data_IF_171759178313
#
_entry.id   IF_171759178313
#
_cell.length_a   1.000
_cell.length_b   1.000
_cell.length_c   1.000
_cell.angle_alpha   90.00
_cell.angle_beta   90.00
_cell.angle_gamma   90.00
#
_symmetry.space_group_name_H-M   'P 1'
#
loop_
_entity.id
_entity.type
_entity.pdbx_description
1 polymer ?
#
# COMPACT_ATOMS: atom_id res chain seq x y z
N UNK A 1 20.93 -3.21 19.63
CA UNK A 1 20.72 -3.75 18.23
C UNK A 1 19.61 -4.97 18.24
N UNK A 2 18.04 -4.71 18.15
CA UNK A 2 17.50 -6.21 18.16
C UNK A 2 18.25 -7.14 17.26
N UNK A 3 18.54 -7.87 17.55
CA UNK A 3 19.03 -8.70 17.19
C UNK A 3 18.31 -9.90 15.99
N UNK A 4 18.58 -10.47 14.91
CA UNK A 4 17.82 -10.75 14.02
C UNK A 4 17.14 -11.90 14.04
N UNK A 5 17.27 -12.65 15.08
CA UNK A 5 16.61 -13.62 15.73
C UNK A 5 15.57 -13.46 16.19
N UNK A 6 15.43 -12.03 16.68
CA UNK A 6 14.55 -11.80 17.19
C UNK A 6 12.85 -11.78 16.64
N UNK A 7 12.85 -11.28 15.11
CA UNK A 7 12.24 -11.10 14.59
C UNK A 7 11.64 -12.48 14.00
N UNK A 8 13.43 -13.21 13.39
CA UNK A 8 12.71 -14.58 12.71
C UNK A 8 11.66 -15.25 13.85
N UNK A 9 12.13 -15.16 14.95
CA UNK A 9 11.36 -15.91 16.19
C UNK A 9 9.80 -15.20 16.38
N UNK A 10 10.17 -13.94 16.36
CA UNK A 10 8.18 -13.47 16.32
C UNK A 10 7.40 -13.70 15.24
N UNK A 11 8.25 -13.55 13.97
CA UNK A 11 7.51 -14.41 13.00
C UNK A 11 7.16 -16.04 12.44
N UNK A 12 7.98 -16.42 13.47
CA UNK A 12 7.76 -17.99 13.35
C UNK A 12 6.97 -18.65 14.71
N UNK A 13 6.69 -17.94 15.66
CA UNK A 13 5.94 -18.00 17.20
C UNK A 13 5.01 -17.94 16.97
N UNK A 14 3.75 -17.11 15.93
CA UNK A 14 2.83 -16.44 16.40
C UNK A 14 1.95 -16.73 14.79
N UNK A 15 0.73 -17.41 14.69
CA UNK A 15 -0.06 -17.18 13.45
C UNK A 15 -1.33 -16.59 13.92
N UNK A 16 -1.17 -15.24 14.50
CA UNK A 16 -1.75 -13.81 15.17
C UNK A 16 -1.42 -12.94 14.96
N UNK A 17 0.45 -12.79 14.83
CA UNK A 17 0.82 -11.88 14.98
C UNK A 17 0.59 -10.37 14.29
N UNK A 18 0.03 -9.13 14.72
CA UNK A 18 -0.51 -8.05 14.06
C UNK A 18 0.74 -7.25 13.63
N UNK A 19 0.95 -6.80 12.61
CA UNK A 19 1.96 -6.21 12.26
C UNK A 19 1.29 -4.23 11.90
N UNK A 20 1.44 -3.60 13.00
CA UNK A 20 0.87 -2.40 12.44
C UNK A 20 1.59 -1.71 11.31
N UNK A 21 2.90 -1.68 11.06
CA UNK A 21 3.69 -1.21 9.65
C UNK A 21 4.92 -1.88 9.03
N UNK A 22 5.14 -2.53 7.83
CA UNK A 22 6.10 -3.29 7.28
C UNK A 22 5.95 -1.86 6.01
N UNK A 23 7.79 -1.39 6.11
CA UNK A 23 8.19 -0.70 5.38
C UNK A 23 8.97 -1.22 4.18
N UNK A 24 9.26 -0.83 3.35
CA UNK A 24 10.02 -2.11 1.97
C UNK A 24 10.81 -0.60 1.43
N UNK A 25 11.99 -0.51 1.04
CA UNK A 25 12.64 0.53 0.43
C UNK A 25 13.83 0.26 -0.31
N UNK A 26 14.33 0.29 -1.86
CA UNK A 26 14.87 0.04 -2.17
C UNK A 26 15.26 0.95 -3.16
N UNK A 27 16.20 1.84 -2.68
CA UNK A 27 16.94 3.29 -3.48
C UNK A 27 17.95 2.97 -4.44
N UNK A 28 18.02 3.59 -5.63
CA UNK A 28 18.71 3.24 -7.07
C UNK A 28 20.39 3.16 -6.62
N UNK A 29 20.77 2.03 -7.50
CA UNK A 29 22.31 1.82 -7.14
C UNK A 29 23.33 1.04 -6.65
N UNK A 30 22.37 1.20 -5.73
CA UNK A 30 22.82 0.41 -4.17
C UNK A 30 22.30 -0.60 -4.09
N UNK A 31 22.65 -1.68 -3.31
CA UNK A 31 21.47 -2.92 -2.92
C UNK A 31 21.62 -2.80 -1.21
N UNK A 32 20.83 -1.47 -1.10
CA UNK A 32 20.66 -1.07 0.36
C UNK A 32 18.84 -0.78 0.58
N UNK A 33 18.56 -0.92 1.33
CA UNK A 33 17.46 -0.99 1.81
C UNK A 33 16.49 -1.32 3.59
N UNK A 34 15.43 -1.04 3.51
CA UNK A 34 15.19 -1.64 4.97
C UNK A 34 13.75 -2.17 4.98
N UNK A 35 13.92 -2.98 6.26
CA UNK A 35 11.89 -3.56 6.24
C UNK A 35 12.38 -3.09 7.70
N UNK A 36 11.15 -2.24 8.39
CA UNK A 36 10.73 -1.86 9.36
C UNK A 36 9.10 -3.05 9.84
N UNK A 37 9.04 -2.68 10.54
CA UNK A 37 8.00 -3.85 11.18
C UNK A 37 7.65 -3.38 12.56
N UNK A 38 6.66 -2.48 12.47
CA UNK A 38 6.31 -2.09 13.87
C UNK A 38 5.01 -3.25 14.25
N UNK A 39 4.96 -3.58 16.02
CA UNK A 39 4.28 -4.40 16.41
C UNK A 39 3.71 -3.92 17.91
N UNK A 40 2.39 -4.31 17.93
CA UNK A 40 1.18 -3.62 19.12
C UNK A 40 2.57 -4.80 20.46
N UNK A 41 2.75 -3.79 21.72
CA UNK A 41 3.03 -4.81 22.77
C UNK A 41 2.08 -4.26 23.75
N UNK A 42 2.15 -5.62 25.01
CA UNK A 42 1.57 -5.55 26.54
C UNK A 42 2.25 -4.69 26.71
N UNK A 43 1.90 -4.44 28.49
CA UNK A 43 2.35 -3.22 29.67
C UNK A 43 3.86 -3.99 29.73
N UNK A 44 4.07 -5.19 29.60
CA UNK A 44 5.54 -5.18 30.02
C UNK A 44 6.19 -5.69 28.73
N UNK A 45 5.98 -4.78 27.36
CA UNK A 45 6.48 -5.42 26.36
C UNK A 45 6.66 -6.36 25.06
N UNK A 46 5.53 -7.58 25.51
CA UNK A 46 5.57 -8.80 24.72
C UNK A 46 4.36 -8.77 23.57
N UNK A 47 4.77 -8.77 22.41
CA UNK A 47 4.10 -8.69 21.27
C UNK A 47 2.39 -9.28 21.59
N UNK A 48 1.88 -8.39 21.31
CA UNK A 48 0.09 -8.80 21.45
C UNK A 48 -0.37 -9.59 19.78
N UNK A 49 -1.25 -10.57 19.85
CA UNK A 49 -1.59 -11.54 19.29
C UNK A 49 -3.42 -11.55 18.88
N UNK A 50 -4.26 -10.49 19.32
CA UNK A 50 -5.38 -10.29 18.80
C UNK A 50 -5.51 -8.60 18.90
N UNK A 51 -6.54 -8.75 17.93
CA UNK A 51 -7.19 -7.33 17.84
C UNK A 51 -7.62 -6.72 19.37
N UNK A 52 -8.62 -7.51 19.59
CA UNK A 52 -9.31 -7.15 21.17
C UNK A 52 -8.54 -6.51 22.14
N UNK A 53 -7.06 -6.61 22.06
CA UNK A 53 -5.90 -6.35 23.22
C UNK A 53 -5.57 -5.38 22.87
N UNK A 54 -5.65 -5.02 21.72
CA UNK A 54 -5.03 -3.55 20.98
C UNK A 54 -5.87 -2.28 21.69
N UNK A 55 -5.45 -2.29 22.84
CA UNK A 55 -6.19 -0.78 24.01
C UNK A 55 -5.00 -0.28 24.59
N UNK A 56 -3.62 -0.62 23.75
CA UNK A 56 -2.57 -0.31 24.79
C UNK A 56 -1.70 0.57 22.92
N UNK A 57 -1.81 2.67 23.45
CA UNK A 57 -0.63 3.28 22.54
C UNK A 57 1.14 2.61 22.82
N UNK A 58 1.54 1.45 23.08
CA UNK A 58 2.81 0.83 23.05
C UNK A 58 3.04 0.52 21.77
N UNK A 59 3.92 0.74 20.83
CA UNK A 59 4.34 0.15 20.20
C UNK A 59 5.57 -0.54 20.11
N UNK A 60 6.44 -1.47 19.67
CA UNK A 60 7.68 -1.32 19.12
C UNK A 60 7.63 -1.89 17.84
N UNK A 61 9.06 -0.87 17.34
CA UNK A 61 9.80 -1.20 16.27
C UNK A 61 10.88 -2.10 16.43
N UNK A 62 10.82 -3.12 15.18
CA UNK A 62 11.81 -3.87 14.64
C UNK A 62 12.35 -3.53 13.23
N UNK A 63 13.30 -3.78 12.95
CA UNK A 63 13.78 -3.24 11.43
C UNK A 63 14.94 -4.42 11.47
N UNK A 64 15.24 -4.50 9.74
CA UNK A 64 16.23 -4.51 9.80
C UNK A 64 17.41 -4.13 8.28
N UNK A 65 18.52 -3.24 7.93
CA UNK A 65 18.90 -2.99 7.08
C UNK A 65 19.58 -3.48 6.29
N UNK A 66 19.26 -3.43 4.62
CA UNK A 66 19.86 -4.07 3.68
C UNK A 66 21.43 -3.03 3.33
N UNK A 67 22.16 -3.78 3.24
CA UNK A 67 23.26 -3.23 2.82
C UNK A 67 24.58 -3.92 1.85
N UNK A 68 23.78 -4.72 1.71
CA UNK A 68 24.25 -5.62 0.10
C UNK A 68 23.50 -7.15 0.04
N UNK A 69 23.57 -7.59 -1.28
CA UNK A 69 23.00 -8.56 -2.43
C UNK A 69 22.32 -9.67 -0.92
N UNK A 70 22.72 -10.02 -0.25
CA UNK A 70 22.60 -11.56 0.80
C UNK A 70 21.63 -11.00 1.97
N UNK A 71 21.48 -9.38 2.50
CA UNK A 71 20.45 -9.12 2.98
C UNK A 71 19.82 -8.93 2.70
N UNK A 72 20.00 -8.69 1.35
CA UNK A 72 18.01 -7.95 0.39
C UNK A 72 17.59 -9.74 0.04
N UNK A 73 17.75 -10.74 0.23
CA UNK A 73 17.10 -11.95 0.14
C UNK A 73 16.91 -12.34 1.23
N UNK A 74 17.54 -11.99 2.76
CA UNK A 74 17.36 -12.52 4.00
C UNK A 74 15.97 -11.66 4.31
N UNK A 75 15.88 -10.15 3.90
CA UNK A 75 14.75 -9.36 3.81
C UNK A 75 13.65 -9.57 3.75
N UNK A 76 13.70 -10.14 1.88
CA UNK A 76 12.93 -10.65 1.01
C UNK A 76 12.34 -11.68 2.02
N UNK A 77 12.89 -12.83 2.26
CA UNK A 77 12.64 -13.89 2.91
C UNK A 77 11.50 -13.23 4.23
N UNK A 78 12.14 -12.35 5.06
CA UNK A 78 11.40 -11.91 6.16
C UNK A 78 10.13 -11.05 5.63
N UNK A 79 9.73 -10.41 4.54
CA UNK A 79 9.19 -9.96 4.18
C UNK A 79 7.30 -11.05 3.74
N UNK A 80 8.43 -12.04 2.94
CA UNK A 80 7.44 -13.17 2.35
C UNK A 80 6.83 -13.90 4.00
N UNK A 81 7.55 -14.18 4.83
CA UNK A 81 7.10 -14.47 6.27
C UNK A 81 6.15 -13.61 6.78
N UNK A 82 6.17 -12.55 7.04
CA UNK A 82 5.44 -11.50 7.62
C UNK A 82 3.93 -11.48 6.52
N UNK A 83 4.01 -11.77 5.38
CA UNK A 83 2.94 -11.69 4.42
C UNK A 83 2.08 -13.31 4.54
N UNK A 84 2.75 -14.22 4.56
CA UNK A 84 2.45 -15.99 5.07
C UNK A 84 1.52 -15.67 6.28
N UNK A 85 2.37 -15.34 7.32
CA UNK A 85 1.83 -15.56 8.75
C UNK A 85 0.71 -14.48 9.65
N UNK A 86 1.22 -12.77 8.94
CA UNK A 86 0.94 -11.92 9.93
C UNK A 86 -0.64 -11.22 9.52
N UNK A 87 -1.26 -10.66 9.67
CA UNK A 87 -1.94 -9.83 9.71
C UNK A 87 -1.35 -8.25 9.85
N UNK A 88 -1.79 -7.73 8.84
CA UNK A 88 -0.86 -6.37 8.33
C UNK A 88 -2.20 -4.83 8.77
N UNK A 89 -1.87 -4.44 9.52
CA UNK A 89 -2.28 -3.54 9.40
C UNK A 89 -2.03 -2.12 8.04
N UNK A 90 -0.90 -1.86 8.17
CA UNK A 90 -0.38 -1.19 7.15
C UNK A 90 0.98 -1.85 6.74
N UNK A 91 0.70 -2.00 4.75
CA UNK A 91 2.07 -2.56 4.19
C UNK A 91 2.29 -1.49 3.24
N UNK A 92 4.01 -1.16 3.68
CA UNK A 92 4.01 0.22 2.30
C UNK A 92 5.43 -0.67 2.08
N UNK A 93 5.29 -0.17 0.82
CA UNK A 93 6.23 -0.41 -0.32
C UNK A 93 6.85 0.78 -1.38
N UNK A 94 7.84 1.41 -0.77
CA UNK A 94 8.41 2.11 -1.40
C UNK A 94 9.69 1.64 -2.74
N UNK A 95 9.83 2.46 -3.60
CA UNK A 95 10.85 2.35 -5.25
C UNK A 95 11.37 0.47 -5.15
N UNK A 96 11.15 0.63 -6.36
CA UNK A 96 12.04 -0.12 -7.40
C UNK A 96 13.05 -1.54 -6.77
N UNK A 97 12.20 -2.63 -6.50
CA UNK A 97 12.67 -3.76 -7.09
C UNK A 97 13.39 -3.80 -8.01
N UNK A 98 14.90 -4.76 -8.42
CA UNK A 98 15.43 -4.64 -9.55
C UNK A 98 14.95 -5.81 -10.01
N UNK A 99 14.60 -5.64 -11.34
CA UNK A 99 13.81 -6.63 -12.12
C UNK A 99 14.36 -8.59 -12.41
N UNK A 100 15.33 -8.73 -12.30
CA UNK A 100 15.59 -9.89 -12.21
C UNK A 100 16.05 -10.53 -10.53
N UNK A 101 15.63 -9.62 -9.81
CA UNK A 101 15.57 -10.25 -8.32
C UNK A 101 13.93 -10.25 -7.88
N UNK A 102 13.55 -9.31 -8.66
CA UNK A 102 11.70 -9.08 -8.86
C UNK A 102 11.17 -10.45 -9.14
N UNK A 103 11.64 -10.96 -10.38
CA UNK A 103 10.77 -11.76 -10.95
C UNK A 103 11.20 -13.06 -9.94
N UNK A 104 12.22 -13.69 -9.49
CA UNK A 104 12.54 -14.52 -8.46
C UNK A 104 11.43 -14.10 -7.34
N UNK A 105 11.52 -13.17 -6.99
CA UNK A 105 9.89 -12.76 -5.60
C UNK A 105 8.66 -13.03 -6.08
N UNK A 106 8.09 -12.42 -7.79
CA UNK A 106 7.20 -13.14 -7.84
C UNK A 106 6.73 -13.91 -8.03
N UNK A 107 7.66 -15.22 -8.29
CA UNK A 107 7.42 -16.60 -8.28
C UNK A 107 7.14 -17.28 -7.14
N UNK A 108 7.72 -17.03 -5.96
CA UNK A 108 7.77 -17.58 -5.08
C UNK A 108 6.45 -17.18 -4.06
N UNK A 109 6.07 -15.71 -4.38
CA UNK A 109 5.21 -15.29 -3.57
C UNK A 109 3.17 -14.83 -4.81
N UNK A 110 3.82 -15.53 -5.52
CA UNK A 110 2.65 -15.53 -6.47
C UNK A 110 1.89 -17.14 -5.49
N UNK A 111 2.19 -18.07 -4.84
CA UNK A 111 2.42 -19.05 -4.46
C UNK A 111 1.40 -19.14 -3.22
N UNK A 112 1.97 -17.70 -2.80
CA UNK A 112 1.58 -17.62 -0.99
C UNK A 112 0.74 -16.99 -0.58
N UNK A 113 0.04 -16.68 -1.58
CA UNK A 113 -1.40 -15.78 -0.70
C UNK A 113 -2.36 -16.49 -0.46
N UNK A 114 -3.16 -16.09 0.06
CA UNK A 114 -4.01 -14.75 0.37
C UNK A 114 -2.90 -13.74 1.35
N UNK A 115 -2.75 -12.63 1.06
CA UNK A 115 -2.28 -11.80 2.20
C UNK A 115 -3.11 -10.49 3.13
N UNK A 116 -3.25 -11.22 4.41
CA UNK A 116 -3.93 -10.23 5.48
C UNK A 116 -3.50 -8.78 5.55
N UNK A 117 -4.27 -7.74 4.56
CA UNK A 117 -3.09 -6.31 4.64
C UNK A 117 -4.64 -5.31 4.63
N UNK A 118 -4.66 -4.47 5.57
CA UNK A 118 -5.60 -3.74 5.88
C UNK A 118 -5.57 -2.21 4.88
N UNK A 119 -4.25 -1.94 4.78
CA UNK A 119 -4.17 -0.61 4.60
C UNK A 119 -2.78 -1.11 3.58
N UNK A 120 -3.21 -0.79 1.99
CA UNK A 120 -2.14 -0.79 1.02
C UNK A 120 -1.09 0.68 0.91
N UNK A 121 0.21 0.76 0.91
CA UNK A 121 0.88 1.73 -0.35
C UNK A 121 1.54 1.27 -0.87
N UNK A 122 2.03 1.74 -1.94
CA UNK A 122 3.16 1.26 -2.96
C UNK A 122 3.62 2.44 -3.68
N UNK A 123 4.56 2.83 -3.61
CA UNK A 123 4.84 3.94 -4.47
C UNK A 123 6.13 3.90 -5.36
N UNK A 124 6.26 3.92 -6.41
CA UNK A 124 7.60 3.82 -7.74
C UNK A 124 7.53 2.20 -7.36
N UNK A 125 6.59 2.07 -7.68
CA UNK A 125 6.65 0.08 -8.10
C UNK A 125 6.19 0.18 -10.18
N UNK A 126 6.69 -0.84 -10.27
CA UNK A 126 6.07 -1.25 -11.56
C UNK A 126 5.23 -1.93 -11.71
N UNK A 127 4.24 -1.66 -13.03
CA UNK A 127 3.15 -2.97 -12.94
C UNK A 127 2.87 -3.90 -12.80
N UNK A 128 4.26 -4.97 -13.32
CA UNK A 128 3.64 -6.31 -12.93
C UNK A 128 3.83 -6.41 -10.90
N UNK A 129 4.24 -5.90 -10.61
CA UNK A 129 4.55 -5.59 -8.81
C UNK A 129 3.42 -5.33 -8.41
N UNK A 130 3.00 -4.27 -8.76
CA UNK A 130 1.46 -4.20 -8.62
C UNK A 130 0.27 -5.11 -8.63
N UNK A 131 0.33 -5.64 -9.99
CA UNK A 131 -0.61 -7.18 -10.21
C UNK A 131 -0.62 -7.88 -9.20
N UNK A 132 0.65 -8.44 -9.21
CA UNK A 132 0.93 -9.56 -7.76
C UNK A 132 0.65 -9.20 -6.56
N UNK A 133 -0.04 -8.01 -6.08
CA UNK A 133 -0.12 -7.72 -4.72
C UNK A 133 -1.32 -7.70 -5.12
N UNK A 134 -2.13 -6.83 -5.81
CA UNK A 134 -3.56 -7.09 -5.98
C UNK A 134 -4.05 -8.75 -6.49
N UNK A 135 -3.11 -9.54 -7.11
CA UNK A 135 -3.84 -10.63 -7.48
C UNK A 135 -3.74 -11.89 -6.01
N UNK A 136 -2.97 -11.50 -4.94
CA UNK A 136 -2.50 -12.09 -3.85
C UNK A 136 -3.18 -11.59 -2.19
N UNK A 137 -3.41 -10.52 -2.34
CA UNK A 137 -4.35 -9.47 -1.41
C UNK A 137 -5.33 -10.18 -1.00
N UNK A 138 -5.84 -10.44 0.24
CA UNK A 138 -7.29 -11.02 0.87
C UNK A 138 -8.43 -9.93 1.12
N UNK A 139 -9.29 -10.38 1.25
CA UNK A 139 -10.79 -9.42 0.80
C UNK A 139 -10.87 -8.21 1.80
N UNK A 140 -9.74 -8.12 2.62
CA UNK A 140 -9.61 -7.37 4.50
C UNK A 140 -9.14 -6.26 3.55
N UNK A 141 -9.00 -5.51 2.55
CA UNK A 141 -8.29 -4.19 2.25
C UNK A 141 -9.51 -3.42 2.12
N UNK A 142 -9.24 -2.46 3.42
CA UNK A 142 -9.68 -1.07 3.40
C UNK A 142 -9.40 -0.27 2.33
N UNK A 143 -8.17 0.32 2.37
CA UNK A 143 -7.54 1.28 1.64
C UNK A 143 -5.87 1.13 0.81
N UNK A 144 -6.23 1.61 -0.72
CA UNK A 144 -4.70 1.47 -1.23
C UNK A 144 -4.54 2.91 -1.71
N UNK A 145 -3.04 3.19 -1.92
CA UNK A 145 -2.46 4.11 -2.28
C UNK A 145 -1.41 3.85 -3.39
N UNK A 146 -1.63 4.15 -4.31
CA UNK A 146 -0.52 3.78 -5.28
C UNK A 146 -0.09 5.30 -5.83
N UNK A 147 1.33 5.39 -6.25
CA UNK A 147 2.00 5.91 -6.92
C UNK A 147 2.39 6.03 -8.43
N UNK A 148 1.71 6.48 -9.35
CA UNK A 148 2.19 6.55 -11.01
C UNK A 148 2.97 7.52 -11.49
N UNK A 149 3.55 8.03 -10.54
CA UNK A 149 4.70 8.94 -11.24
C UNK A 149 5.71 8.24 -11.77
N UNK A 150 5.95 8.64 -13.32
CA UNK A 150 6.79 8.26 -14.13
C UNK A 150 6.28 6.83 -14.81
N UNK A 151 4.77 6.61 -14.66
CA UNK A 151 4.20 5.28 -15.58
C UNK A 151 3.95 6.07 -16.50
N UNK A 152 4.12 6.00 -17.75
CA UNK A 152 3.44 6.16 -19.45
C UNK A 152 1.66 5.08 -19.25
N UNK A 153 2.28 4.17 -18.76
CA UNK A 153 1.03 3.04 -18.86
C UNK A 153 1.06 2.02 -17.44
N UNK A 154 0.13 3.35 -16.81
CA UNK A 154 -0.45 3.06 -15.51
C UNK A 154 -1.47 1.93 -15.92
N UNK A 155 -1.96 0.47 -14.92
CA UNK A 155 -2.43 -0.16 -15.95
C UNK A 155 -4.53 -0.50 -14.88
N UNK A 156 -4.48 0.71 -15.06
CA UNK A 156 -5.88 1.29 -14.70
C UNK A 156 -6.72 0.49 -15.08
N UNK A 157 -7.09 -0.32 -16.01
CA UNK A 157 -8.09 -0.94 -16.59
C UNK A 157 -7.94 -2.66 -15.75
N UNK A 158 -6.78 -3.22 -15.81
CA UNK A 158 -6.31 -3.89 -15.26
C UNK A 158 -6.76 -4.69 -14.20
N UNK A 159 -6.40 -3.30 -13.09
CA UNK A 159 -6.45 -2.95 -11.88
C UNK A 159 -7.86 -3.29 -11.10
N UNK A 160 -8.56 -2.63 -12.47
CA UNK A 160 -10.01 -2.46 -11.94
C UNK A 160 -10.76 -4.21 -12.41
N UNK A 161 -9.78 -5.33 -13.01
CA UNK A 161 -10.43 -6.63 -12.56
C UNK A 161 -10.15 -7.40 -12.01
N UNK A 162 -9.38 -6.85 -10.68
CA UNK A 162 -9.60 -7.35 -9.46
C UNK A 162 -10.47 -6.69 -8.40
N UNK A 163 -11.31 -7.73 -7.75
CA UNK A 163 -12.24 -7.67 -6.60
C UNK A 163 -12.29 -6.84 -5.96
N UNK A 164 -10.72 -7.00 -5.18
CA UNK A 164 -9.74 -6.43 -4.09
C UNK A 164 -9.70 -4.90 -4.11
N UNK A 165 -9.72 -4.33 -5.31
CA UNK A 165 -9.29 -3.15 -5.94
C UNK A 165 -10.83 -2.59 -6.30
N UNK A 166 -11.63 -3.22 -6.76
CA UNK A 166 -12.87 -2.68 -7.26
C UNK A 166 -14.05 -2.19 -5.27
N UNK A 167 -13.84 -2.82 -4.88
CA UNK A 167 -14.60 -3.36 -4.06
C UNK A 167 -13.84 -2.32 -2.41
N UNK A 168 -12.50 -2.07 -2.54
CA UNK A 168 -11.50 -1.45 -1.98
C UNK A 168 -12.66 -0.10 -1.09
N UNK A 169 -12.57 0.08 0.16
CA UNK A 169 -13.30 1.28 0.03
C UNK A 169 -13.07 2.61 0.02
N UNK A 170 -11.90 2.33 0.40
CA UNK A 170 -10.76 4.03 -0.30
C UNK A 170 -9.92 3.60 -1.33
N UNK A 171 -9.47 4.46 -2.26
CA UNK A 171 -8.75 3.96 -3.40
C UNK A 171 -7.75 5.71 -3.56
N UNK A 172 -6.24 5.24 -3.27
CA UNK A 172 -5.99 7.09 -3.89
C UNK A 172 -4.89 6.30 -4.45
N UNK A 173 -4.85 7.55 -6.15
CA UNK A 173 -3.58 7.57 -6.72
C UNK A 173 -3.31 8.38 -7.30
N UNK A 174 -1.71 8.73 -7.10
CA UNK A 174 -0.88 10.39 -7.33
C UNK A 174 -0.52 10.28 -9.01
N UNK A 175 -0.42 11.08 -9.48
CA UNK A 175 -0.24 11.40 -10.92
C UNK A 175 -0.59 10.28 -12.04
N UNK A 176 -1.39 10.06 -11.77
CA UNK A 176 -2.75 9.32 -12.88
C UNK A 176 -2.65 10.26 -14.18
N UNK A 177 -1.83 9.75 -14.71
CA UNK A 177 -2.56 10.48 -16.27
C UNK A 177 -3.88 10.05 -17.13
N UNK A 178 -4.16 9.09 -16.62
CA UNK A 178 -5.66 8.49 -17.42
C UNK A 178 -7.03 9.04 -16.84
N UNK A 179 -7.66 9.59 -18.41
CA UNK A 179 -8.57 10.26 -18.06
C UNK A 179 -10.05 9.88 -18.28
N UNK A 180 -9.75 8.30 -18.58
CA UNK A 180 -10.71 7.67 -18.58
C UNK A 180 -10.91 6.62 -17.18
N UNK A 181 -10.18 6.60 -16.06
CA UNK A 181 -10.51 6.32 -14.89
C UNK A 181 -11.57 6.57 -14.59
N UNK A 182 -12.05 7.56 -14.46
CA UNK A 182 -13.38 7.88 -13.62
C UNK A 182 -14.43 7.20 -14.10
N UNK A 183 -14.40 7.29 -15.83
CA UNK A 183 -15.82 6.70 -16.20
C UNK A 183 -15.82 5.40 -16.34
N UNK A 184 -14.75 4.65 -16.49
CA UNK A 184 -14.56 3.48 -15.98
C UNK A 184 -14.72 2.78 -14.70
N UNK A 185 -14.16 3.78 -13.17
CA UNK A 185 -14.83 3.59 -12.14
C UNK A 185 -16.24 3.30 -12.03
N UNK A 186 -16.72 4.59 -12.53
CA UNK A 186 -18.03 4.72 -11.95
C UNK A 186 -19.28 3.82 -12.82
N UNK A 187 -18.65 3.06 -13.91
CA UNK A 187 -19.20 1.95 -14.44
C UNK A 187 -18.82 1.22 -13.59
N UNK A 188 -18.05 0.27 -13.34
CA UNK A 188 -17.65 -0.52 -12.29
C UNK A 188 -18.60 -0.53 -10.58
N UNK A 189 -18.97 0.60 -10.38
CA UNK A 189 -19.45 1.04 -9.34
C UNK A 189 -20.98 1.24 -9.14
N UNK A 190 -21.28 0.88 -10.47
CA UNK A 190 -22.43 0.82 -10.81
C UNK A 190 -23.45 -0.49 -10.91
N UNK A 191 -22.07 -1.43 -11.70
CA UNK A 191 -22.26 -2.85 -12.01
C UNK A 191 -22.12 -3.39 -10.50
N UNK A 192 -21.48 -3.27 -9.58
CA UNK A 192 -21.06 -3.98 -8.30
C UNK A 192 -21.95 -3.26 -7.21
N UNK A 193 -22.79 -2.38 -7.40
CA UNK A 193 -24.08 -1.70 -6.20
C UNK A 193 -22.84 -1.08 -4.86
N UNK A 194 -21.74 -0.65 -5.75
CA UNK A 194 -20.55 0.18 -4.41
C UNK A 194 -21.48 0.67 -3.40
N UNK A 195 -20.80 0.42 -2.29
CA UNK A 195 -21.60 0.66 -0.67
C UNK A 195 -21.00 2.50 -0.64
N UNK A 196 -22.50 2.67 0.19
CA UNK A 196 -22.09 3.89 0.66
C UNK A 196 -20.82 4.42 1.30
N UNK A 197 -19.70 5.74 1.46
CA UNK A 197 -18.33 5.73 1.66
C UNK A 197 -17.25 5.35 1.14
N UNK A 198 -17.80 4.35 -0.08
CA UNK A 198 -16.53 4.22 -0.93
C UNK A 198 -16.10 5.33 -1.63
N UNK A 199 -14.45 5.33 -1.58
CA UNK A 199 -14.20 6.37 -2.26
C UNK A 199 -12.59 6.45 -3.17
N UNK A 200 -12.72 7.48 -4.13
CA UNK A 200 -11.37 7.42 -4.94
C UNK A 200 -10.94 8.75 -5.36
N UNK A 201 -9.75 8.75 -5.20
CA UNK A 201 -8.86 10.42 -4.72
C UNK A 201 -7.59 9.93 -6.23
N UNK A 202 -7.94 11.14 -7.36
CA UNK A 202 -6.75 11.21 -7.59
C UNK A 202 -5.72 12.40 -8.04
N UNK A 203 -4.55 12.59 -7.98
CA UNK A 203 -3.63 13.82 -7.89
C UNK A 203 -3.70 13.50 -9.67
N UNK A 204 -4.59 14.78 -10.12
CA UNK A 204 -5.03 15.09 -11.96
C UNK A 204 -3.69 15.74 -11.87
N UNK A 205 -2.86 15.04 -13.52
CA UNK A 205 -2.32 16.02 -14.13
C UNK A 205 -3.09 16.64 -15.45
N UNK A 206 -2.88 18.02 -15.00
CA UNK A 206 -3.53 18.97 -16.68
C UNK A 206 -4.88 19.42 -16.45
N UNK A 207 -5.21 19.72 -17.76
CA UNK A 207 -7.01 20.49 -17.18
C UNK A 207 -7.91 19.27 -17.41
N UNK A 208 -9.38 18.99 -16.68
CA UNK A 208 -9.78 18.19 -16.30
C UNK A 208 -11.37 18.45 -16.89
N UNK A 209 -11.35 19.45 -17.32
CA UNK A 209 -12.61 19.54 -17.32
C UNK A 209 -13.08 19.08 -18.84
N UNK A 210 -12.37 18.68 -19.57
CA UNK A 210 -12.86 17.53 -20.29
C UNK A 210 -13.37 16.55 -19.88
N UNK A 211 -12.89 15.62 -19.04
CA UNK A 211 -12.97 14.50 -18.28
C UNK A 211 -14.19 14.58 -17.81
N UNK A 212 -14.81 15.46 -17.00
CA UNK A 212 -16.35 16.08 -16.91
C UNK A 212 -17.13 15.66 -18.29
N UNK A 213 -16.95 16.29 -19.03
CA UNK A 213 -17.64 16.56 -19.93
C UNK A 213 -17.44 15.08 -20.77
N UNK A 214 -16.52 13.98 -20.86
CA UNK A 214 -16.68 13.56 -21.08
C UNK A 214 -17.70 11.88 -20.22
N UNK A 215 -17.57 12.34 -18.77
CA UNK A 215 -18.41 11.72 -18.12
C UNK A 215 -19.88 12.43 -17.88
N UNK A 216 -20.64 13.10 -18.01
CA UNK A 216 -21.64 13.01 -18.30
C UNK A 216 -22.56 13.03 -19.49
N UNK A 217 -21.30 13.25 -20.75
CA UNK A 217 -21.62 12.16 -22.01
C UNK A 217 -22.57 11.04 -21.97
N UNK A 218 -20.97 10.05 -21.45
CA UNK A 218 -21.47 8.98 -20.99
C UNK A 218 -22.48 8.45 -20.32
N UNK A 219 -22.36 9.09 -18.88
CA UNK A 219 -23.78 8.80 -18.21
C UNK A 219 -25.39 9.81 -18.13
N UNK A 220 -25.14 10.27 -19.44
CA UNK A 220 -26.51 11.41 -19.21
C UNK A 220 -27.31 11.33 -19.24
N UNK A 221 -28.26 10.03 -19.12
CA UNK A 221 -29.49 9.40 -18.46
C UNK A 221 -29.29 8.92 -16.94
N UNK A 222 -28.14 9.34 -15.76
CA UNK A 222 -28.18 9.29 -14.78
C UNK A 222 -27.58 10.64 -14.38
N UNK A 223 -27.00 11.12 -14.87
CA UNK A 223 -26.82 12.60 -14.27
C UNK A 223 -28.37 13.17 -13.76
N UNK A 224 -27.61 13.65 -12.40
CA UNK A 224 -28.54 14.32 -12.06
C UNK A 224 -28.31 15.67 -11.64
N UNK A 225 -27.10 16.18 -11.54
CA UNK A 225 -26.88 17.74 -11.83
C UNK A 225 -25.10 18.08 -12.37
N UNK A 226 -24.84 18.83 -12.95
CA UNK A 226 -23.67 18.93 -13.39
C UNK A 226 -22.96 20.70 -12.97
N UNK A 227 -21.63 21.23 -12.82
CA UNK A 227 -21.27 22.64 -12.13
C UNK A 227 -20.22 21.98 -12.94
N UNK A 228 -19.38 23.18 -12.97
CA UNK A 228 -18.16 23.58 -13.36
C UNK A 228 -17.05 22.81 -12.84
N UNK A 229 -17.53 22.46 -11.98
CA UNK A 229 -16.05 21.52 -10.69
C UNK A 229 -17.06 20.35 -9.85
N UNK A 230 -18.28 19.86 -10.05
CA UNK A 230 -18.85 19.04 -9.34
C UNK A 230 -19.88 18.12 -10.37
N UNK A 231 -19.89 17.06 -10.23
CA UNK A 231 -21.34 16.07 -10.67
C UNK A 231 -21.91 15.34 -10.07
N UNK A 232 -22.92 14.86 -10.19
CA UNK A 232 -24.10 14.05 -9.18
C UNK A 232 -24.29 12.98 -10.40
N UNK A 233 -24.07 11.72 -9.80
CA UNK A 233 -24.28 10.75 -10.98
C UNK A 233 -25.53 9.30 -10.52
N UNK A 234 -26.71 9.22 -11.01
CA UNK A 234 -27.34 8.26 -10.19
C UNK A 234 -26.99 7.02 -10.32
N UNK A 235 -27.07 6.22 -9.17
CA UNK A 235 -26.82 4.77 -9.23
C UNK A 235 -28.08 3.49 -10.03
N UNK A 236 -28.09 2.12 -10.21
CA UNK A 236 -28.56 1.78 -10.30
C UNK A 236 -29.73 1.33 -8.86
N UNK A 237 -29.18 1.66 -7.57
CA UNK A 237 -29.96 1.90 -6.46
C UNK A 237 -30.54 3.23 -6.31
N UNK A 238 -31.80 3.48 -6.30
CA UNK A 238 -32.57 5.19 -5.83
C UNK A 238 -31.95 5.00 -4.36
N UNK A 239 -31.19 4.26 -3.20
CA UNK A 239 -30.58 5.35 -2.47
C UNK A 239 -29.03 5.61 -2.93
N UNK A 240 -28.71 5.45 -3.93
CA UNK A 240 -26.96 5.96 -3.08
C UNK A 240 -26.93 6.83 -5.17
N UNK A 241 -25.97 7.89 -4.80
CA UNK A 241 -25.73 8.46 -5.85
C UNK A 241 -23.86 8.46 -6.33
N UNK A 242 -23.57 9.09 -7.17
CA UNK A 242 -22.17 8.82 -7.51
C UNK A 242 -21.73 10.51 -7.29
N UNK A 243 -21.23 10.88 -6.38
CA UNK A 243 -20.41 12.71 -6.30
C UNK A 243 -19.22 12.62 -6.71
N UNK A 244 -18.86 13.27 -7.95
CA UNK A 244 -17.43 13.92 -8.42
C UNK A 244 -17.57 14.94 -8.60
N UNK A 245 -16.04 15.24 -7.68
CA UNK A 245 -15.89 16.74 -7.21
C UNK A 245 -14.28 17.35 -7.73
N UNK A 246 -14.26 18.07 -8.53
CA UNK A 246 -12.96 18.76 -8.68
C UNK A 246 -12.54 20.01 -8.08
N UNK A 247 -11.44 19.36 -7.42
CA UNK A 247 -10.56 20.29 -6.25
C UNK A 247 -9.42 20.94 -6.82
N UNK A 248 -9.26 22.44 -6.84
CA UNK A 248 -7.80 23.03 -6.49
C UNK A 248 -7.05 23.46 -5.57
N UNK A 249 -6.49 22.80 -5.01
CA UNK A 249 -5.51 22.92 -4.10
C UNK A 249 -3.89 22.94 -3.95
N UNK A 250 -3.02 24.16 -3.61
CA UNK A 250 -1.67 24.32 -3.60
C UNK A 250 -1.55 24.16 -5.09
N UNK A 251 -2.10 24.72 -6.11
CA UNK A 251 -1.81 24.58 -7.83
C UNK A 251 -1.57 23.11 -8.17
N UNK A 252 -2.45 22.06 -7.41
CA UNK A 252 -2.49 20.78 -7.79
C UNK A 252 -4.18 20.29 -7.87
N UNK A 253 -4.64 19.79 -9.17
CA UNK A 253 -5.73 19.35 -9.80
C UNK A 253 -6.16 17.83 -8.90
N UNK A 254 -7.09 17.81 -8.26
CA UNK A 254 -7.64 16.68 -7.59
C UNK A 254 -8.97 16.32 -8.04
N UNK A 255 -9.66 14.97 -8.35
CA UNK A 255 -10.63 14.33 -8.67
C UNK A 255 -11.10 13.62 -7.49
N UNK A 256 -12.27 13.35 -7.08
CA UNK A 256 -12.47 13.09 -6.24
C UNK A 256 -14.08 12.27 -6.36
N UNK A 257 -13.80 10.81 -6.30
CA UNK A 257 -15.22 10.57 -6.63
C UNK A 257 -16.14 9.79 -5.63
N UNK A 258 -16.95 9.82 -4.76
CA UNK A 258 -17.37 8.76 -3.64
C UNK A 258 -18.88 8.52 -4.08
N UNK A 259 -19.04 7.45 -3.31
CA UNK A 259 -20.99 6.70 -3.29
C UNK A 259 -21.11 7.15 -2.05
N UNK A 260 -22.50 8.31 -2.16
CA UNK A 260 -23.51 8.82 -1.24
C UNK A 260 -24.35 8.67 -1.16
N UNK A 261 -25.08 8.57 0.08
CA UNK A 261 -26.66 8.61 -0.20
C UNK A 261 -27.11 9.59 -0.91
N UNK A 262 -28.38 9.21 -1.92
CA UNK A 262 -29.27 10.11 -2.99
C UNK A 262 -30.00 11.19 -1.79
N UNK A 263 -29.97 11.29 -0.67
CA UNK A 263 -30.71 12.10 0.04
C UNK A 263 -29.49 13.09 0.53
N UNK A 264 -28.03 12.80 0.25
CA UNK A 264 -27.08 13.60 0.92
C UNK A 264 -27.31 15.54 0.36
N UNK A 265 -27.30 16.17 1.29
CA UNK A 265 -27.32 17.65 0.66
C UNK A 265 -25.97 18.33 0.63
N UNK A 266 -25.86 19.26 -0.32
CA UNK A 266 -24.49 19.89 -0.74
C UNK A 266 -23.45 20.17 0.82
N UNK A 267 -24.10 20.91 1.55
CA UNK A 267 -23.38 20.96 2.70
C UNK A 267 -22.86 19.87 3.98
N UNK A 268 -23.65 18.70 3.39
CA UNK A 268 -22.99 17.22 4.04
C UNK A 268 -21.53 16.75 3.17
N UNK A 269 -21.58 17.08 2.01
CA UNK A 269 -20.51 16.87 1.16
C UNK A 269 -19.17 16.64 2.05
N UNK A 270 -18.28 15.67 1.87
CA UNK A 270 -17.15 15.58 1.96
C UNK A 270 -15.93 16.57 1.49
N UNK A 271 -15.77 17.26 2.17
CA UNK A 271 -14.82 18.32 1.64
C UNK A 271 -13.39 17.45 2.08
N UNK A 272 -12.97 17.24 2.57
CA UNK A 272 -11.80 16.60 3.30
C UNK A 272 -11.22 16.23 2.10
N UNK A 273 -10.05 16.63 2.25
CA UNK A 273 -8.77 16.17 1.58
C UNK A 273 -7.72 15.37 2.01
N UNK A 274 -7.77 15.65 3.60
CA UNK A 274 -6.99 15.42 4.38
C UNK A 274 -7.03 13.45 4.78
N UNK A 275 -8.01 12.43 4.61
CA UNK A 275 -7.96 11.43 4.15
C UNK A 275 -6.62 10.83 3.21
N UNK A 276 -6.82 11.64 2.07
CA UNK A 276 -5.99 11.38 0.92
C UNK A 276 -4.99 11.39 1.26
N UNK A 277 -4.47 12.34 2.04
CA UNK A 277 -3.23 13.22 1.69
C UNK A 277 -2.25 12.26 3.63
N UNK A 278 -3.10 12.06 4.21
CA UNK A 278 -2.65 10.61 5.49
C UNK A 278 -2.22 9.59 4.90
N UNK A 279 -2.83 8.97 3.76
CA UNK A 279 -2.25 7.67 3.19
C UNK A 279 -1.10 8.22 2.13
N UNK A 280 -1.03 9.19 1.77
CA UNK A 280 0.21 9.79 0.90
C UNK A 280 1.27 10.31 1.73
N UNK A 281 1.16 10.18 3.48
CA UNK A 281 2.63 10.88 3.59
C UNK A 281 3.28 9.43 4.16
N UNK A 282 4.55 9.49 3.93
CA UNK A 282 5.64 8.38 4.19
C UNK A 282 5.84 8.61 6.03
N UNK A 283 5.69 7.08 6.58
CA UNK A 283 5.72 7.03 7.78
C UNK A 283 7.03 8.03 8.48
N UNK A 284 6.52 9.59 8.98
CA UNK A 284 7.77 10.28 9.37
C UNK A 284 8.84 9.23 9.63
N UNK A 285 9.60 8.69 9.12
CA UNK A 285 11.56 8.44 9.41
C UNK A 285 12.25 9.30 10.09
N UNK A 286 12.06 9.75 11.71
CA UNK A 286 12.95 11.16 11.86
C UNK A 286 14.64 10.64 11.42
N UNK A 287 15.17 11.82 10.99
CA UNK A 287 16.83 11.36 10.78
C UNK A 287 17.19 10.97 12.05
N UNK A 288 16.89 11.20 12.97
CA UNK A 288 17.44 10.42 14.23
C UNK A 288 17.24 9.00 14.74
N UNK A 289 16.18 7.97 13.62
CA UNK A 289 16.04 7.23 13.67
C UNK A 289 16.29 6.33 12.32
N UNK A 290 17.63 7.39 11.53
CA UNK A 290 18.50 6.82 10.58
C UNK A 290 19.95 7.15 10.97
N UNK A 291 20.09 7.53 12.12
CA UNK A 291 21.34 8.01 12.40
C UNK A 291 22.90 7.17 12.54
N UNK A 292 22.36 6.15 12.48
CA UNK A 292 23.01 4.86 12.53
C UNK A 292 23.18 3.88 10.93
N UNK A 293 22.13 4.96 9.98
CA UNK A 293 22.46 4.19 8.61
C UNK A 293 23.27 4.74 8.01
N UNK A 294 24.45 5.99 8.85
CA UNK A 294 26.14 6.29 8.55
C UNK A 294 27.22 5.71 9.23
N UNK A 295 27.00 4.86 9.81
CA UNK A 295 27.76 3.46 9.85
C UNK A 295 27.91 2.43 9.38
N UNK A 296 29.16 2.88 8.02
CA UNK A 296 29.48 1.33 7.27
C UNK A 296 29.85 0.31 7.96
N UNK A 297 29.36 -0.43 7.49
CA UNK A 297 29.93 -2.24 8.19
C UNK A 297 31.20 -2.09 7.52
N UNK A 298 31.81 -2.79 7.99
CA UNK A 298 33.26 -2.62 7.89
C UNK A 298 33.63 -3.87 6.75
N UNK A 299 33.97 -3.44 5.58
CA UNK A 299 34.20 -5.11 4.61
C UNK A 299 34.99 -5.70 5.15
N UNK A 300 35.85 -6.04 6.30
CA UNK A 300 36.24 -7.42 7.06
C UNK A 300 35.61 -7.60 7.95
N UNK A 301 34.22 -7.76 7.58
CA UNK A 301 33.64 -8.85 8.79
C UNK A 301 33.32 -10.23 8.13
N UNK A 302 34.05 -10.92 8.94
CA UNK A 302 34.55 -12.53 8.99
C UNK A 302 32.75 -13.31 8.69
N UNK A 303 32.22 -12.50 9.15
CA UNK A 303 30.76 -13.02 9.04
C UNK A 303 30.10 -13.21 7.83
N UNK A 304 30.19 -11.87 7.22
CA UNK A 304 29.53 -11.17 6.55
C UNK A 304 30.65 -12.37 5.16
N UNK A 305 31.76 -12.19 5.19
CA UNK A 305 32.55 -13.22 3.98
C UNK A 305 32.21 -14.58 4.32
N UNK A 306 32.00 -14.99 5.35
CA UNK A 306 31.48 -16.89 5.22
C UNK A 306 30.04 -17.26 4.68
N UNK A 307 29.86 -16.16 4.89
CA UNK A 307 27.86 -16.68 4.52
C UNK A 307 27.75 -16.14 2.96
N UNK A 308 28.97 -15.75 2.66
CA UNK A 308 28.73 -15.40 0.90
C UNK A 308 29.06 -16.54 0.40
N UNK A 309 30.44 -16.93 0.71
CA UNK A 309 30.90 -18.39 0.02
C UNK A 309 30.25 -19.49 0.60
N UNK A 310 29.24 -19.76 1.44
CA UNK A 310 28.98 -21.06 1.76
C UNK A 310 27.30 -21.19 1.94
N UNK A 311 26.69 -20.00 1.28
CA UNK A 311 25.14 -20.35 1.02
C UNK A 311 24.73 -20.74 0.32
N UNK A 312 24.72 -21.90 -0.47
CA UNK A 312 23.85 -22.97 -0.88
C UNK A 312 23.62 -24.44 -0.02
N UNK A 313 22.93 -24.22 0.89
CA UNK A 313 22.10 -25.04 1.58
C UNK A 313 21.72 -24.32 2.79
N UNK A 314 20.18 -23.89 2.74
CA UNK A 314 19.38 -23.72 3.63
C UNK A 314 19.62 -24.83 4.94
N UNK A 315 19.87 -24.98 5.84
CA UNK A 315 19.26 -25.52 6.86
C UNK A 315 20.07 -25.27 8.51
N UNK A 316 19.41 -25.13 9.63
CA UNK A 316 19.57 -24.39 10.66
C UNK A 316 21.10 -23.91 11.54
N UNK A 317 20.08 -22.82 12.46
CA UNK A 317 20.95 -21.58 13.36
C UNK A 317 21.79 -22.60 14.46
N UNK A 318 23.01 -22.15 14.77
CA UNK A 318 23.36 -22.68 16.04
C UNK A 318 23.84 -21.32 16.94
N UNK A 319 23.24 -21.15 17.73
CA UNK A 319 23.31 -20.50 18.43
C UNK A 319 25.10 -19.95 18.72
N UNK A 320 25.21 -18.61 19.53
CA UNK A 320 26.20 -18.44 20.76
C UNK A 320 25.57 -17.02 21.32
N UNK A 321 24.93 -16.49 22.85
CA UNK A 321 25.02 -16.20 23.44
C UNK A 321 26.33 -15.43 23.90
N UNK A 322 25.96 -13.99 24.01
CA UNK A 322 26.58 -13.12 25.36
C UNK A 322 26.18 -11.70 25.38
#
# INVERSE_FOLDING_TARGET
MADDNHIKELLSSSDSLILKTVLFDSRKGQKCGAIYVEYPVDSNGSPISSESEITTQNTKRAGFNIFNKHQYLTAFYSLGQALKVGKIDQLTILEGFYPADFDAFVDDFETSGPFDVKHLKIVNLKKDSVMVFMKNISAGLETIYLDAEGTNDFPFDELMGFPVFCNCKTIRIDALLNTDAVPTLVKKWIENDAEIDTKFQYLAAGDHSVMMEKLVETFSDHVVFKTGSQARIRTNSDSKHILIQLFNRDSRNFVVCSIISSTTVDSEYDNDLSWGNEMGRNPKINQSDLSWYKKEIPENDADAKFWAEHGKGIRQAAFLMH
#
